data_IF_952943300670
#
_entry.id   IF_952943300670
#
_cell.length_a   1.000
_cell.length_b   1.000
_cell.length_c   1.000
_cell.angle_alpha   90.00
_cell.angle_beta   90.00
_cell.angle_gamma   90.00
#
_symmetry.space_group_name_H-M   'P 1'
#
loop_
_entity.id
_entity.type
_entity.pdbx_description
1 polymer ?
#
# COMPACT_ATOMS: atom_id res chain seq x y z
N UNK A 1 -20.66 -10.97 -10.28
CA UNK A 1 -19.00 -11.42 -10.05
C UNK A 1 -18.44 -9.98 -9.08
N UNK A 2 -18.89 -9.20 -8.96
CA UNK A 2 -17.93 -8.38 -7.87
C UNK A 2 -18.17 -8.43 -6.95
N UNK A 3 -19.47 -8.88 -6.25
CA UNK A 3 -19.65 -9.84 -4.79
C UNK A 3 -19.31 -10.42 -4.39
N UNK A 4 -18.88 -11.79 -5.73
CA UNK A 4 -18.18 -12.98 -5.26
C UNK A 4 -17.44 -12.71 -4.62
N UNK A 5 -16.92 -13.71 -3.83
CA UNK A 5 -15.92 -13.83 -2.66
C UNK A 5 -14.35 -14.02 -3.50
N UNK A 6 -13.61 -13.52 -3.05
CA UNK A 6 -11.97 -13.85 -3.50
C UNK A 6 -11.08 -15.24 -2.87
N UNK A 7 -10.30 -15.78 -3.78
CA UNK A 7 -9.52 -16.62 -3.23
C UNK A 7 -8.27 -16.05 -1.77
N UNK A 8 -8.54 -17.12 -1.29
CA UNK A 8 -7.65 -16.86 0.03
C UNK A 8 -7.57 -15.63 1.16
N UNK A 9 -8.98 -14.41 1.00
CA UNK A 9 -8.78 -13.47 1.44
C UNK A 9 -10.84 -13.24 2.16
N UNK A 10 -10.84 -12.39 3.41
CA UNK A 10 -12.29 -12.22 3.65
C UNK A 10 -13.31 -11.02 2.86
N UNK A 11 -12.53 -10.45 1.91
CA UNK A 11 -13.34 -9.91 1.09
C UNK A 11 -13.58 -10.27 -0.32
N UNK A 12 -14.88 -9.48 -0.78
CA UNK A 12 -15.37 -9.91 -2.41
C UNK A 12 -14.59 -9.10 -3.15
N UNK A 13 -14.47 -9.30 -4.22
CA UNK A 13 -13.87 -8.76 -5.70
C UNK A 13 -13.79 -7.28 -5.36
N UNK A 14 -15.02 -6.54 -5.24
CA UNK A 14 -15.30 -5.23 -5.42
C UNK A 14 -14.08 -4.44 -4.00
N UNK A 15 -14.43 -5.50 -3.37
CA UNK A 15 -13.45 -5.05 -1.98
C UNK A 15 -12.09 -4.99 -1.96
N UNK A 16 -12.01 -6.14 -2.58
CA UNK A 16 -10.15 -6.59 -2.52
C UNK A 16 -9.64 -5.49 -3.78
N UNK A 17 -10.46 -4.97 -4.73
CA UNK A 17 -10.19 -4.08 -6.17
C UNK A 17 -9.81 -2.23 -5.04
N UNK A 18 -11.02 -2.02 -4.33
CA UNK A 18 -10.42 -0.77 -3.45
C UNK A 18 -9.58 -0.92 -2.55
N UNK A 19 -9.12 -1.99 -2.28
CA UNK A 19 -7.91 -2.71 -0.67
C UNK A 19 -7.01 -2.46 -1.92
N UNK A 20 -6.47 -2.71 -2.96
CA UNK A 20 -5.15 -2.78 -4.21
C UNK A 20 -5.21 -1.25 -4.09
N UNK A 21 -6.49 -0.20 -4.55
CA UNK A 21 -5.92 1.00 -4.91
C UNK A 21 -5.93 2.12 -3.40
N UNK A 22 -6.05 1.21 -2.44
CA UNK A 22 -5.86 1.91 -1.42
C UNK A 22 -4.73 1.84 -0.66
N UNK A 23 -3.80 0.57 -0.94
CA UNK A 23 -2.26 0.11 -1.00
C UNK A 23 -1.84 1.58 -2.28
N UNK A 24 -2.13 1.77 -3.01
CA UNK A 24 -1.22 3.13 -3.45
C UNK A 24 -1.37 4.05 -2.88
N UNK A 25 -2.60 4.65 -2.52
CA UNK A 25 -3.04 5.94 -1.81
C UNK A 25 -2.23 5.64 -0.09
N UNK A 26 -1.78 4.96 0.27
CA UNK A 26 -0.98 4.98 1.44
C UNK A 26 0.29 4.93 1.03
N UNK A 27 0.90 4.38 0.21
CA UNK A 27 2.06 4.74 -0.26
C UNK A 27 2.12 6.28 -0.42
N UNK A 28 1.39 7.21 -1.84
CA UNK A 28 1.74 8.85 -1.24
C UNK A 28 1.80 9.43 -0.38
N UNK A 29 1.05 8.69 1.26
CA UNK A 29 1.46 9.12 2.23
C UNK A 29 2.69 8.78 2.70
N UNK A 30 3.20 7.51 2.56
CA UNK A 30 4.11 7.10 3.37
C UNK A 30 5.28 7.38 3.05
N UNK A 31 5.43 7.96 1.42
CA UNK A 31 6.94 8.77 1.00
C UNK A 31 6.89 10.18 1.30
N UNK A 32 6.21 10.48 2.20
CA UNK A 32 6.14 11.97 2.83
C UNK A 32 7.15 11.34 4.50
N UNK A 33 6.90 10.38 5.04
CA UNK A 33 7.30 9.87 6.16
C UNK A 33 8.40 9.04 5.93
N UNK A 34 8.88 8.82 5.04
CA UNK A 34 10.17 8.15 4.42
C UNK A 34 10.77 9.33 4.43
N UNK A 35 11.09 10.46 3.89
CA UNK A 35 11.46 11.30 3.28
C UNK A 35 11.86 11.66 4.78
N UNK A 36 10.59 12.73 5.47
CA UNK A 36 11.18 12.89 7.02
C UNK A 36 12.35 12.41 7.62
N UNK A 37 11.74 10.72 8.06
CA UNK A 37 12.56 9.98 8.95
C UNK A 37 13.91 9.48 8.08
N UNK A 38 13.96 9.55 7.09
CA UNK A 38 15.15 9.08 6.25
C UNK A 38 16.20 10.00 5.89
N UNK A 39 16.06 11.37 7.02
CA UNK A 39 17.16 12.04 7.36
C UNK A 39 17.45 12.18 8.84
N UNK A 40 16.47 11.55 9.80
CA UNK A 40 16.98 11.43 10.65
C UNK A 40 17.89 9.95 11.23
N UNK A 41 18.36 9.97 12.67
CA UNK A 41 19.37 8.68 12.75
C UNK A 41 17.96 7.34 12.65
N UNK A 42 18.97 6.18 12.36
CA UNK A 42 18.22 5.14 11.49
C UNK A 42 17.40 4.06 13.45
N UNK A 43 17.94 5.03 14.89
CA UNK A 43 17.19 4.49 15.57
C UNK A 43 16.05 4.70 15.84
N UNK A 44 15.32 6.43 15.27
CA UNK A 44 14.27 7.27 15.32
C UNK A 44 13.39 6.32 14.24
N UNK A 45 13.46 5.74 13.15
CA UNK A 45 12.76 5.25 12.67
C UNK A 45 13.09 3.55 12.75
N UNK A 46 13.95 3.09 13.74
CA UNK A 46 13.75 1.65 14.21
C UNK A 46 12.66 1.70 15.32
N UNK A 47 12.73 2.32 16.08
CA UNK A 47 11.55 2.75 17.54
C UNK A 47 10.06 2.90 16.67
N UNK A 48 10.11 3.63 15.52
CA UNK A 48 8.57 3.79 14.94
C UNK A 48 8.07 2.56 14.29
N UNK A 49 8.80 2.08 13.76
CA UNK A 49 9.02 0.54 13.00
C UNK A 49 8.32 -0.27 14.17
N UNK A 50 9.25 -0.19 15.12
CA UNK A 50 8.90 -1.46 16.72
C UNK A 50 7.83 -1.18 17.10
N UNK A 51 7.18 0.22 17.48
CA UNK A 51 6.21 0.45 18.06
C UNK A 51 4.75 -0.07 17.32
N UNK A 52 4.69 0.31 15.80
CA UNK A 52 3.47 -0.17 14.67
C UNK A 52 3.95 -1.62 14.70
N UNK A 53 4.80 -2.04 14.94
CA UNK A 53 4.90 -3.88 14.97
C UNK A 53 3.76 -4.13 16.07
N UNK A 54 3.97 -3.59 17.41
CA UNK A 54 3.23 -4.20 18.46
C UNK A 54 1.83 -3.37 17.98
N UNK A 55 1.44 -2.69 17.02
CA UNK A 55 0.30 -2.41 16.99
C UNK A 55 -0.80 -3.15 15.86
N UNK A 56 0.30 -4.82 15.60
CA UNK A 56 -0.34 -4.94 14.27
C UNK A 56 -1.67 -5.68 14.19
N UNK A 57 -1.86 -6.03 15.26
CA UNK A 57 -3.52 -6.31 15.74
C UNK A 57 -4.43 -5.79 15.47
N UNK A 58 -4.80 -4.29 15.62
CA UNK A 58 -5.59 -3.38 15.49
C UNK A 58 -5.71 -2.62 14.12
N UNK A 59 -4.02 -2.63 13.51
CA UNK A 59 -3.96 -2.54 12.35
C UNK A 59 -4.45 -3.48 11.60
N UNK A 60 -4.37 -4.85 11.31
CA UNK A 60 -5.50 -5.54 10.60
C UNK A 60 -6.53 -5.63 10.50
N UNK A 61 -7.66 -4.99 12.05
CA UNK A 61 -9.29 -5.10 12.15
C UNK A 61 -9.38 -3.45 11.45
N UNK A 62 -8.60 -2.73 11.51
CA UNK A 62 -9.02 -1.29 11.15
C UNK A 62 -8.64 -1.14 9.53
N UNK A 63 -7.85 -2.37 8.67
CA UNK A 63 -7.45 -2.21 7.42
C UNK A 63 -8.47 -2.68 6.50
N UNK A 64 -9.01 -4.06 7.65
CA UNK A 64 -10.45 -4.41 7.10
C UNK A 64 -11.32 -3.93 7.24
N UNK A 65 -11.98 -3.58 8.26
CA UNK A 65 -13.28 -2.65 8.98
C UNK A 65 -13.30 -1.52 8.13
N UNK A 66 -11.93 -0.43 7.47
CA UNK A 66 -11.81 0.60 6.55
C UNK A 66 -12.01 0.59 4.71
N UNK A 67 -11.11 -0.87 5.08
CA UNK A 67 -11.92 -1.03 3.31
C UNK A 67 -13.11 -1.44 3.06
N UNK A 68 -13.82 -2.04 3.48
CA UNK A 68 -15.32 -2.17 3.54
C UNK A 68 -15.66 -1.18 3.80
N UNK A 69 -15.67 -0.43 4.32
CA UNK A 69 -16.50 1.24 4.98
C UNK A 69 -16.20 1.73 3.41
N UNK A 70 -15.04 1.94 3.19
CA UNK A 70 -14.51 2.75 1.82
C UNK A 70 -14.79 2.18 0.32
N UNK A 71 -15.24 0.85 0.27
CA UNK A 71 -15.44 0.37 -0.74
C UNK A 71 -16.92 0.58 -1.22
N UNK A 72 -17.95 1.15 -0.23
CA UNK A 72 -19.10 1.33 -0.48
C UNK A 72 -18.79 3.08 -1.14
N UNK A 73 -18.23 3.72 -0.59
CA UNK A 73 -17.63 5.16 -1.36
C UNK A 73 -16.96 4.91 -2.97
N UNK A 74 -16.09 4.41 -2.85
CA UNK A 74 -15.09 3.97 -3.92
C UNK A 74 -15.12 2.34 -4.77
N UNK A 75 -16.65 2.46 -4.95
CA UNK A 75 -16.91 1.25 -5.69
C UNK A 75 -16.76 1.28 -7.18
N UNK A 76 -16.34 0.17 -8.09
CA UNK A 76 -15.92 0.20 -9.61
C UNK A 76 -16.41 1.08 -10.44
N UNK A 77 -16.82 2.15 -10.25
CA UNK A 77 -17.53 3.16 -11.61
C UNK A 77 -16.50 4.13 -10.94
N UNK A 78 -15.88 4.44 -9.50
CA UNK A 78 -14.59 5.22 -9.04
C UNK A 78 -13.88 5.14 -8.77
N UNK A 79 -13.21 3.65 -8.38
CA UNK A 79 -11.98 2.78 -8.40
C UNK A 79 -10.79 3.64 -9.45
N UNK A 80 -11.33 3.32 -10.70
CA UNK A 80 -10.30 3.31 -11.84
C UNK A 80 -9.85 4.98 -11.55
N UNK A 81 -10.53 5.65 -11.98
CA UNK A 81 -10.32 7.23 -11.91
C UNK A 81 -9.55 7.36 -10.80
N UNK A 82 -9.47 7.16 -9.43
CA UNK A 82 -9.18 7.25 -8.32
C UNK A 82 -7.59 6.33 -8.90
N UNK A 83 -7.39 5.48 -9.11
CA UNK A 83 -5.98 4.73 -9.60
C UNK A 83 -5.21 5.16 -10.73
N UNK A 84 -5.74 6.03 -11.44
CA UNK A 84 -5.17 6.56 -12.41
C UNK A 84 -4.49 7.91 -11.95
N UNK A 85 -5.22 8.68 -11.23
CA UNK A 85 -4.80 9.94 -10.31
C UNK A 85 -3.68 9.67 -9.36
N UNK A 86 -3.90 8.65 -8.91
CA UNK A 86 -2.69 8.36 -8.00
C UNK A 86 -1.56 7.43 -8.40
N UNK A 87 -1.44 6.90 -9.50
CA UNK A 87 -0.11 6.43 -10.27
C UNK A 87 0.02 7.71 -11.09
N UNK A 88 -0.26 8.57 -11.43
CA UNK A 88 -0.02 9.73 -12.11
C UNK A 88 0.93 10.37 -11.34
N UNK A 89 0.31 10.75 -10.10
CA UNK A 89 0.89 11.25 -8.79
C UNK A 89 2.14 10.94 -8.33
N UNK A 90 2.10 9.65 -8.26
CA UNK A 90 3.15 8.80 -8.07
C UNK A 90 4.55 8.92 -9.43
N UNK A 91 4.04 8.99 -10.33
CA UNK A 91 4.88 8.89 -11.53
C UNK A 91 5.79 10.24 -11.25
N UNK A 92 4.87 11.31 -11.23
CA UNK A 92 5.23 12.82 -10.90
C UNK A 92 6.14 12.98 -10.16
N UNK A 93 5.90 12.37 -8.88
CA UNK A 93 6.81 12.69 -7.59
C UNK A 93 8.17 11.92 -7.91
N UNK A 94 8.25 10.61 -8.50
CA UNK A 94 9.60 10.04 -8.81
C UNK A 94 10.53 10.79 -9.65
N UNK A 95 9.88 11.79 -10.95
CA UNK A 95 10.59 12.55 -11.56
C UNK A 95 11.43 13.59 -10.91
N UNK A 96 10.92 14.22 -9.42
CA UNK A 96 12.22 14.49 -8.73
C UNK A 96 12.71 14.17 -8.01
N UNK A 97 13.33 12.96 -7.97
CA UNK A 97 14.57 12.49 -7.16
C UNK A 97 15.83 12.01 -7.95
N UNK A 98 16.75 12.25 -7.81
CA UNK A 98 17.93 11.30 -8.27
C UNK A 98 18.10 10.15 -7.39
N UNK A 99 19.13 9.27 -7.56
CA UNK A 99 19.71 8.31 -7.17
C UNK A 99 19.78 8.29 -5.86
N UNK A 100 20.84 9.11 -5.40
CA UNK A 100 21.28 9.51 -3.92
C UNK A 100 20.01 9.47 -2.93
N UNK A 101 18.72 10.37 -3.54
CA UNK A 101 17.40 10.47 -2.66
C UNK A 101 16.98 9.05 -2.67
N UNK A 102 16.75 8.51 -3.95
CA UNK A 102 15.98 7.14 -4.07
C UNK A 102 16.69 5.89 -3.25
N UNK A 103 17.99 6.33 -3.03
CA UNK A 103 18.89 5.51 -2.18
C UNK A 103 18.55 5.44 -0.38
N UNK A 104 18.15 6.59 -0.07
CA UNK A 104 17.51 6.69 1.35
C UNK A 104 16.62 5.87 1.80
N UNK A 105 16.42 6.02 2.89
CA UNK A 105 15.48 4.73 4.02
C UNK A 105 15.13 5.11 4.94
N UNK A 106 14.34 4.01 5.30
CA UNK A 106 13.92 4.01 6.93
C UNK A 106 13.43 2.49 7.07
N UNK A 107 13.63 2.12 8.64
CA UNK A 107 12.73 1.19 9.00
C UNK A 107 11.41 0.63 8.75
N UNK A 108 10.89 -0.29 8.76
CA UNK A 108 9.28 -0.31 8.40
C UNK A 108 8.34 -1.70 9.61
N UNK A 109 7.66 -1.47 9.75
CA UNK A 109 6.93 -2.66 10.72
C UNK A 109 7.16 -3.57 9.51
N UNK A 110 7.58 -4.72 9.80
CA UNK A 110 7.75 -6.50 8.57
C UNK A 110 6.19 -6.83 9.08
N UNK A 111 5.15 -6.04 10.19
CA UNK A 111 4.38 -7.48 10.81
C UNK A 111 3.29 -6.88 9.95
N UNK A 112 2.76 -5.90 9.22
CA UNK A 112 2.07 -4.92 8.87
C UNK A 112 1.55 -5.44 7.30
N UNK A 113 2.74 -6.04 6.45
CA UNK A 113 2.38 -6.49 5.22
C UNK A 113 3.55 -7.79 4.98
N UNK A 114 3.17 -8.77 3.85
CA UNK A 114 4.41 -9.48 3.89
C UNK A 114 6.17 -8.85 2.76
N UNK A 115 5.33 -7.72 2.62
CA UNK A 115 6.11 -7.31 1.32
C UNK A 115 7.08 -6.45 2.10
N UNK A 116 6.54 -5.96 3.15
CA UNK A 116 7.38 -5.09 4.20
C UNK A 116 8.67 -5.77 4.73
N UNK A 117 10.29 -4.98 4.43
CA UNK A 117 11.72 -5.47 5.00
C UNK A 117 11.59 -4.72 6.19
N UNK A 118 12.32 -5.10 7.05
CA UNK A 118 13.38 -4.26 7.96
C UNK A 118 13.66 -2.82 7.50
N UNK A 119 14.20 -2.59 6.87
CA UNK A 119 14.81 -1.58 6.00
C UNK A 119 14.08 -1.38 4.73
N UNK A 120 13.66 -0.18 4.05
CA UNK A 120 13.38 0.05 2.43
C UNK A 120 13.54 1.70 2.28
N UNK A 121 14.43 1.42 1.22
CA UNK A 121 14.69 2.72 0.76
C UNK A 121 13.63 3.72 0.10
N UNK A 122 13.47 4.91 -0.53
CA UNK A 122 12.53 5.26 -1.00
C UNK A 122 12.32 4.62 -2.56
N UNK A 123 13.39 4.25 -3.33
CA UNK A 123 13.38 3.13 -4.40
C UNK A 123 12.37 1.44 -4.17
N UNK A 124 12.61 1.15 -3.46
CA UNK A 124 11.45 0.28 -2.67
C UNK A 124 10.45 0.59 -2.47
N UNK A 125 9.90 1.63 -1.47
CA UNK A 125 8.92 1.92 -1.51
C UNK A 125 7.98 2.19 -2.99
N UNK A 126 8.35 3.06 -3.84
CA UNK A 126 7.94 2.90 -4.80
C UNK A 126 7.37 1.74 -5.81
N UNK A 127 8.81 0.75 -5.83
CA UNK A 127 8.23 -0.63 -6.12
C UNK A 127 7.39 -1.26 -5.62
N UNK A 128 6.99 -1.26 -3.93
CA UNK A 128 6.05 -1.97 -3.27
C UNK A 128 4.47 -2.08 -3.72
N UNK A 129 3.75 -1.13 -4.47
CA UNK A 129 2.83 -1.04 -4.32
C UNK A 129 2.10 -2.04 -5.60
N UNK A 130 3.50 -2.31 -6.89
CA UNK A 130 3.35 -2.74 -7.42
C UNK A 130 3.29 -4.40 -7.42
N UNK A 131 3.91 -4.92 -6.12
CA UNK A 131 4.01 -6.05 -5.58
C UNK A 131 2.70 -6.30 -4.99
N UNK A 132 2.09 -5.50 -4.14
CA UNK A 132 1.01 -5.53 -3.47
C UNK A 132 -0.38 -6.00 -4.19
N UNK A 133 0.30 -4.76 -5.41
CA UNK A 133 -1.37 -5.14 -6.47
C UNK A 133 -0.88 -6.66 -7.14
N UNK A 134 -0.20 -7.07 -7.67
CA UNK A 134 -0.09 -8.61 -8.08
C UNK A 134 -0.30 -9.58 -7.57
N UNK A 135 0.06 -9.87 -6.01
CA UNK A 135 -0.33 -10.23 -4.85
C UNK A 135 -1.54 -10.91 -5.20
N UNK A 136 -2.70 -9.58 -4.77
CA UNK A 136 -3.86 -9.33 -4.48
C UNK A 136 -4.79 -9.79 -6.24
N UNK A 137 -3.95 -9.30 -6.45
CA UNK A 137 -4.41 -9.68 -8.27
C UNK A 137 -4.84 -10.68 -8.56
N UNK A 138 -4.27 -11.56 -8.33
CA UNK A 138 -4.31 -13.15 -8.83
C UNK A 138 -5.27 -13.79 -7.44
N UNK A 139 -5.59 -13.06 -6.72
CA UNK A 139 -6.70 -13.97 -5.87
C UNK A 139 -8.56 -13.76 -5.92
N UNK A 140 -8.37 -12.00 -7.17
CA UNK A 140 -9.40 -12.23 -7.66
C UNK A 140 -10.31 -13.24 -8.46
N UNK A 141 -11.63 -13.64 -8.54
CA UNK A 141 -12.37 -14.41 -8.88
C UNK A 141 -13.31 -13.69 -10.21
N UNK A 142 -12.59 -12.67 -10.84
CA UNK A 142 -13.05 -11.98 -12.00
C UNK A 142 -13.11 -12.94 -13.48
N UNK A 143 -13.71 -13.08 -13.80
CA UNK A 143 -13.65 -13.64 -14.80
C UNK A 143 -12.52 -12.71 -15.99
N UNK A 144 -11.75 -13.70 -16.65
CA UNK A 144 -10.98 -12.63 -17.36
C UNK A 144 -11.47 -11.93 -18.83
N UNK A 145 -11.48 -10.92 -19.20
CA UNK A 145 -12.34 -10.28 -20.13
C UNK A 145 -11.25 -10.60 -21.06
N UNK A 146 -11.83 -11.83 -22.11
CA UNK A 146 -10.99 -12.06 -23.55
C UNK A 146 -11.16 -10.77 -24.61
#
# INVERSE_FOLDING_TARGET
EWTKPTEGTRWNNEQLLFHMVFGYMVVQRLLILVRLLSHLPAWVSRGFAWMLNATSAPFHAINFFGTNAAAVVYNRHRMGARMDRVIDALQQSLTGYNAEALSRGMHFPTRWDPYFRDFMTLADVYYYPGQHYDHHRRQLTLAKLN
#
